data_IF_115746246689
#
_entry.id   IF_115746246689
#
_cell.length_a   1.000
_cell.length_b   1.000
_cell.length_c   1.000
_cell.angle_alpha   90.00
_cell.angle_beta   90.00
_cell.angle_gamma   90.00
#
_symmetry.space_group_name_H-M   'P 1'
#
loop_
_entity.id
_entity.type
_entity.pdbx_description
1 polymer ?
#
# COMPACT_ATOMS: atom_id res chain seq x y z
N UNK A 1 -8.79 9.45 6.09
CA UNK A 1 -8.36 8.29 4.85
C UNK A 1 -9.40 8.60 3.76
N UNK A 2 -10.55 9.18 3.86
CA UNK A 2 -11.52 9.42 2.85
C UNK A 2 -11.39 10.70 2.17
N UNK A 3 -10.44 11.29 2.49
CA UNK A 3 -9.67 12.56 1.53
C UNK A 3 -8.61 12.36 1.30
N UNK A 4 -7.98 11.38 1.22
CA UNK A 4 -6.73 11.02 0.10
C UNK A 4 -7.07 10.02 -0.89
N UNK A 5 -7.93 9.15 -0.25
CA UNK A 5 -8.83 8.35 -1.69
C UNK A 5 -9.49 9.35 -2.52
N UNK A 6 -10.77 10.55 -2.13
CA UNK A 6 -11.02 11.41 -3.21
C UNK A 6 -10.22 12.68 -3.85
N UNK A 7 -8.78 12.74 -3.63
CA UNK A 7 -7.89 13.83 -3.99
C UNK A 7 -8.11 13.57 -5.60
N UNK A 8 -7.69 12.52 -5.69
CA UNK A 8 -7.42 12.21 -7.16
C UNK A 8 -8.48 11.86 -7.71
N UNK A 9 -9.33 11.15 -8.69
CA UNK A 9 -9.94 10.47 -9.61
C UNK A 9 -9.86 9.88 -10.43
N UNK A 10 -8.51 10.42 -10.75
CA UNK A 10 -7.60 9.03 -11.65
C UNK A 10 -6.06 9.18 -11.37
N UNK A 11 -6.03 7.99 -11.03
CA UNK A 11 -4.28 7.48 -10.32
C UNK A 11 -3.75 6.62 -11.80
N UNK A 12 -2.16 6.70 -12.14
CA UNK A 12 -1.69 6.23 -12.62
C UNK A 12 -2.55 6.03 -14.37
N UNK A 13 -2.55 7.10 -14.70
CA UNK A 13 -4.06 6.67 -15.87
C UNK A 13 -5.28 6.00 -16.02
N UNK A 14 -5.57 5.49 -14.51
CA UNK A 14 -6.95 4.45 -14.53
C UNK A 14 -7.61 5.18 -13.43
N UNK A 15 -9.49 5.55 -13.82
CA UNK A 15 -10.35 5.52 -12.94
C UNK A 15 -9.76 5.21 -11.94
N UNK A 16 -10.13 5.92 -10.55
CA UNK A 16 -10.14 5.53 -8.88
C UNK A 16 -11.66 4.08 -9.26
N UNK A 17 -11.17 3.18 -8.64
CA UNK A 17 -12.45 2.24 -8.38
C UNK A 17 -13.33 2.56 -7.32
N UNK A 18 -14.53 2.69 -7.96
CA UNK A 18 -15.70 3.01 -6.99
C UNK A 18 -15.14 3.21 -5.54
N UNK A 19 -15.04 2.22 -4.96
CA UNK A 19 -14.93 1.29 -3.31
C UNK A 19 -14.14 2.62 -2.89
N UNK A 20 -13.34 2.68 -3.58
CA UNK A 20 -12.02 3.88 -3.23
C UNK A 20 -12.40 5.12 -2.78
N UNK A 21 -13.62 5.37 -3.68
CA UNK A 21 -13.85 7.15 -3.59
C UNK A 21 -15.91 6.83 -2.58
N UNK A 22 -16.13 6.30 -1.91
CA UNK A 22 -16.75 5.53 -0.99
C UNK A 22 -16.88 5.90 0.25
N UNK A 23 -16.99 6.60 0.87
CA UNK A 23 -16.33 6.38 2.54
C UNK A 23 -16.47 5.44 2.90
N UNK A 24 -15.35 4.87 3.12
CA UNK A 24 -15.33 3.76 4.50
C UNK A 24 -15.75 3.87 5.87
N UNK A 25 -16.34 2.93 6.49
CA UNK A 25 -16.99 3.37 7.70
C UNK A 25 -16.81 1.88 8.10
N UNK A 26 -16.05 0.93 8.00
CA UNK A 26 -15.11 -0.12 8.71
C UNK A 26 -14.17 -0.49 8.42
N UNK A 27 -13.34 -0.54 9.30
CA UNK A 27 -11.90 -1.05 9.15
C UNK A 27 -11.83 -2.03 9.95
N UNK A 28 -11.50 -3.56 9.22
CA UNK A 28 -11.08 -4.20 10.66
C UNK A 28 -9.89 -4.50 11.13
N UNK A 29 -10.27 -4.66 12.80
CA UNK A 29 -9.18 -4.53 13.90
C UNK A 29 -8.66 -6.00 14.39
N UNK A 30 -8.38 -6.99 13.60
CA UNK A 30 -7.89 -8.12 13.95
C UNK A 30 -6.72 -8.13 13.84
N UNK A 31 -5.95 -9.54 14.69
CA UNK A 31 -3.96 -9.62 13.99
C UNK A 31 -4.09 -9.91 12.92
N UNK A 32 -4.98 -10.24 11.72
CA UNK A 32 -4.55 -10.17 10.31
C UNK A 32 -4.42 -8.94 9.76
N UNK A 33 -4.41 -7.48 10.36
CA UNK A 33 -4.76 -6.52 9.47
C UNK A 33 -4.00 -5.41 10.47
N UNK A 34 -2.56 -4.97 9.78
CA UNK A 34 -1.92 -3.84 10.26
C UNK A 34 -2.21 -2.34 9.40
N UNK A 35 -2.22 -1.32 10.11
CA UNK A 35 -2.48 0.06 9.30
C UNK A 35 -1.22 0.96 10.00
N UNK A 36 -0.80 1.61 8.65
CA UNK A 36 0.10 2.64 8.84
C UNK A 36 -0.33 3.56 8.15
N UNK A 37 -0.04 5.15 8.98
CA UNK A 37 -0.32 6.20 8.60
C UNK A 37 0.62 7.20 8.68
N UNK A 38 1.37 7.85 8.10
CA UNK A 38 1.53 9.25 7.97
C UNK A 38 0.97 10.58 8.11
N UNK A 39 1.40 11.08 9.48
CA UNK A 39 1.01 12.15 10.03
C UNK A 39 2.21 13.80 9.52
N UNK A 40 1.41 14.50 9.12
CA UNK A 40 2.37 16.13 8.69
C UNK A 40 2.16 16.51 9.92
N UNK A 41 3.34 17.81 9.92
CA UNK A 41 3.47 19.02 10.86
C UNK A 41 2.33 19.03 12.03
N UNK A 42 1.44 18.86 11.24
CA UNK A 42 -0.16 19.54 12.01
C UNK A 42 -1.11 18.29 12.61
N UNK A 43 -0.29 17.13 12.56
CA UNK A 43 -1.01 15.92 13.14
C UNK A 43 -2.24 15.67 11.73
N UNK A 44 -2.37 16.13 10.82
CA UNK A 44 -3.30 15.57 9.81
C UNK A 44 -2.89 14.58 8.97
N UNK A 45 -3.52 13.10 8.91
CA UNK A 45 -3.32 12.18 7.87
C UNK A 45 -2.91 12.75 6.88
N UNK A 46 -1.87 12.38 6.21
CA UNK A 46 -1.79 12.42 4.69
C UNK A 46 -1.37 11.49 3.75
N UNK A 47 -1.03 10.15 4.42
CA UNK A 47 -1.05 8.92 3.43
C UNK A 47 -1.05 8.12 4.35
N UNK A 48 -1.77 6.60 3.70
CA UNK A 48 -1.93 4.98 4.51
C UNK A 48 -1.78 4.00 4.03
N UNK A 49 -1.62 3.21 4.67
CA UNK A 49 -1.37 1.76 3.90
C UNK A 49 -2.06 0.90 4.58
N UNK A 50 -3.24 -0.23 4.44
CA UNK A 50 -3.15 -1.38 5.18
C UNK A 50 -2.88 -2.58 4.39
N UNK A 51 -2.07 -3.56 5.66
CA UNK A 51 -1.68 -5.14 4.99
C UNK A 51 -2.67 -6.01 5.54
N UNK A 52 -2.78 -7.25 4.86
CA UNK A 52 -3.19 -8.37 5.39
C UNK A 52 -2.43 -9.29 5.44
N UNK A 53 -2.08 -10.50 6.39
CA UNK A 53 -1.33 -11.00 6.74
C UNK A 53 -1.85 -12.55 6.43
N UNK A 54 -1.30 -13.49 5.65
CA UNK A 54 -1.94 -14.35 4.73
C UNK A 54 -1.25 -15.38 4.70
N UNK A 55 -1.07 -15.90 5.85
CA UNK A 55 0.18 -17.58 5.79
C UNK A 55 1.50 -17.01 6.93
N UNK A 56 2.17 -17.23 5.52
CA UNK A 56 3.70 -16.70 5.30
C UNK A 56 4.32 -15.47 5.02
N UNK A 57 2.99 -15.23 4.19
CA UNK A 57 3.38 -13.33 3.42
C UNK A 57 2.51 -12.37 4.03
N UNK A 58 2.84 -11.02 3.82
CA UNK A 58 1.87 -10.21 4.24
C UNK A 58 1.74 -8.88 2.88
N UNK A 59 0.66 -8.20 2.61
CA UNK A 59 0.71 -8.13 1.17
C UNK A 59 -0.17 -6.63 1.71
N UNK A 60 0.51 -5.52 0.60
CA UNK A 60 -0.59 -4.56 0.63
C UNK A 60 -1.97 -4.75 0.09
N UNK A 61 -2.99 -3.85 1.04
CA UNK A 61 -4.51 -4.17 0.27
C UNK A 61 -4.51 -2.61 0.15
N UNK A 62 -4.16 -1.56 0.45
CA UNK A 62 -4.22 -0.03 0.33
C UNK A 62 -3.20 0.69 0.00
N UNK A 63 -2.54 1.09 -0.09
CA UNK A 63 -1.52 2.35 -0.26
C UNK A 63 -1.78 3.31 -1.03
N UNK A 64 -1.83 4.55 -0.10
CA UNK A 64 -2.54 5.90 -0.94
C UNK A 64 -2.14 7.02 0.00
N UNK A 65 -1.82 7.79 -0.70
CA UNK A 65 -1.09 9.47 -0.16
C UNK A 65 -1.41 10.67 -1.30
N UNK A 66 -1.83 11.76 -0.06
CA UNK A 66 -1.77 13.01 -1.01
C UNK A 66 -0.90 13.26 -1.83
N UNK A 67 -1.22 14.01 -2.94
CA UNK A 67 -0.48 13.43 -4.29
C UNK A 67 0.62 14.81 -3.73
N UNK A 68 1.88 14.84 -3.60
CA UNK A 68 2.72 15.80 -3.17
C UNK A 68 3.92 15.35 -4.10
N UNK A 69 5.46 16.01 -4.14
CA UNK A 69 6.68 15.65 -4.79
C UNK A 69 7.78 15.82 -3.53
N UNK A 70 6.95 15.42 -2.29
CA UNK A 70 8.21 15.00 -1.25
C UNK A 70 8.95 13.46 -0.73
N UNK A 71 7.99 12.89 -1.59
CA UNK A 71 8.71 11.56 -1.64
C UNK A 71 7.96 10.96 -0.16
N UNK A 72 6.76 11.02 -0.14
CA UNK A 72 6.36 10.60 1.28
C UNK A 72 5.67 9.24 0.84
N UNK A 73 5.46 8.69 -0.21
CA UNK A 73 5.57 7.06 -0.17
C UNK A 73 6.15 6.27 -0.49
N UNK A 74 7.98 6.98 -0.85
CA UNK A 74 8.72 6.40 -0.75
C UNK A 74 9.43 5.36 0.44
N UNK A 75 8.84 7.03 1.23
CA UNK A 75 9.34 6.66 3.14
C UNK A 75 8.38 5.97 3.82
N UNK A 76 7.03 5.90 3.47
CA UNK A 76 5.83 5.09 4.42
C UNK A 76 6.13 3.72 4.01
N UNK A 77 6.63 3.43 2.42
CA UNK A 77 6.60 1.83 2.17
C UNK A 77 7.98 1.63 2.86
N UNK A 78 9.14 2.62 2.41
CA UNK A 78 10.81 2.03 3.29
C UNK A 78 10.40 1.81 4.96
N UNK A 79 9.78 2.54 5.58
CA UNK A 79 9.47 2.33 7.14
C UNK A 79 8.66 1.12 7.03
N UNK A 80 7.44 0.62 6.67
CA UNK A 80 6.87 -0.04 6.57
C UNK A 80 8.12 -1.54 6.18
N UNK A 81 8.85 -2.02 4.99
CA UNK A 81 9.81 -2.79 4.95
C UNK A 81 10.60 -2.71 5.92
N UNK A 82 11.40 -1.82 6.56
CA UNK A 82 12.01 -2.01 7.54
C UNK A 82 11.43 -2.98 8.95
N UNK A 83 10.18 -2.31 9.06
CA UNK A 83 9.53 -2.98 10.32
C UNK A 83 9.73 -4.37 10.09
N UNK A 84 9.05 -4.72 8.78
CA UNK A 84 8.68 -6.29 9.05
C UNK A 84 9.48 -6.88 8.51
N UNK A 85 10.79 -6.58 7.78
CA UNK A 85 11.48 -7.25 8.03
C UNK A 85 12.59 -7.48 9.79
N UNK A 86 12.48 -6.30 10.68
CA UNK A 86 12.74 -5.98 11.96
C UNK A 86 12.00 -7.30 12.64
N UNK A 87 10.73 -7.26 12.56
CA UNK A 87 9.63 -8.40 13.52
C UNK A 87 10.25 -9.58 12.72
N UNK A 88 10.29 -9.72 11.31
CA UNK A 88 10.57 -11.00 11.11
C UNK A 88 8.96 -12.12 11.32
N UNK A 89 8.28 -11.94 11.58
CA UNK A 89 6.61 -12.47 11.74
C UNK A 89 6.01 -12.90 10.32
N UNK A 90 7.32 -12.76 9.11
CA UNK A 90 6.43 -12.83 8.13
C UNK A 90 7.87 -13.48 6.58
N UNK A 91 7.67 -14.79 5.88
CA UNK A 91 8.32 -14.65 4.83
C UNK A 91 8.76 -13.76 3.65
N UNK A 92 7.44 -13.77 3.11
CA UNK A 92 7.17 -12.48 2.21
C UNK A 92 6.37 -11.55 2.51
N UNK A 93 7.38 -10.16 1.60
CA UNK A 93 6.60 -9.14 1.60
C UNK A 93 5.80 -8.99 -0.07
N UNK A 94 4.47 -8.97 -0.30
CA UNK A 94 3.79 -8.64 -1.72
C UNK A 94 3.22 -7.22 -1.69
N UNK A 95 3.99 -6.86 -2.99
CA UNK A 95 3.38 -5.16 -3.56
C UNK A 95 2.72 -6.06 -4.65
N UNK A 96 1.50 -5.74 -5.19
CA UNK A 96 0.95 -6.51 -6.30
C UNK A 96 0.45 -4.99 -6.83
N UNK A 97 0.52 -4.97 -8.04
CA UNK A 97 0.69 -5.99 -9.22
C UNK A 97 2.31 -5.45 -10.24
N UNK A 98 3.19 -6.44 -10.59
CA UNK A 98 4.02 -5.72 -11.31
C UNK A 98 4.20 -5.68 -13.00
N UNK A 99 3.29 -6.63 -13.27
CA UNK A 99 3.37 -7.12 -14.92
C UNK A 99 2.21 -6.33 -15.41
N UNK A 100 1.41 -5.79 -14.59
CA UNK A 100 0.24 -5.06 -15.11
C UNK A 100 0.40 -3.73 -14.89
N UNK A 101 1.46 -3.36 -14.24
CA UNK A 101 1.94 -1.99 -13.43
C UNK A 101 2.45 -1.15 -15.03
N UNK A 102 1.96 0.34 -14.90
CA UNK A 102 2.75 1.28 -15.29
C UNK A 102 4.47 1.12 -15.11
N UNK A 103 4.65 1.66 -16.53
CA UNK A 103 6.53 1.38 -16.11
C UNK A 103 6.80 2.27 -14.90
N UNK A 104 6.56 3.86 -14.58
CA UNK A 104 6.59 4.42 -13.10
C UNK A 104 6.06 3.57 -12.23
N UNK A 105 5.44 2.87 -11.59
CA UNK A 105 4.84 1.86 -10.71
C UNK A 105 6.16 0.73 -10.81
N UNK A 106 6.41 0.28 -11.67
CA UNK A 106 7.43 -0.85 -11.54
C UNK A 106 8.72 -0.44 -11.20
N UNK A 107 9.37 0.94 -11.86
CA UNK A 107 10.40 1.94 -11.30
C UNK A 107 10.06 1.66 -9.95
N UNK A 108 9.50 2.46 -9.35
CA UNK A 108 9.06 2.75 -8.02
C UNK A 108 9.25 1.56 -7.50
N UNK A 109 8.66 -0.02 -7.71
CA UNK A 109 8.85 -0.86 -6.55
C UNK A 109 10.34 -1.47 -6.89
N UNK A 110 10.85 -1.40 -7.85
CA UNK A 110 12.48 -1.49 -8.23
C UNK A 110 13.54 -0.97 -6.80
N UNK A 111 13.04 0.52 -7.17
CA UNK A 111 13.88 0.92 -6.69
C UNK A 111 13.58 0.71 -5.28
N UNK A 112 12.65 0.60 -4.33
CA UNK A 112 12.45 -0.02 -3.64
C UNK A 112 12.85 -1.78 -2.37
N UNK A 113 13.42 -2.10 -4.07
CA UNK A 113 13.92 -3.42 -3.71
C UNK A 113 13.11 -4.90 -3.59
N UNK A 114 11.68 -4.21 -4.58
CA UNK A 114 10.95 -5.32 -5.24
C UNK A 114 11.63 -5.82 -6.14
N UNK A 115 11.08 -7.98 -6.28
CA UNK A 115 11.78 -8.38 -7.38
C UNK A 115 10.28 -8.71 -8.03
N UNK A 116 10.44 -8.72 -9.38
CA UNK A 116 8.87 -9.65 -9.90
C UNK A 116 9.01 -11.43 -10.00
N UNK A 117 8.17 -11.50 -9.31
CA UNK A 117 7.25 -13.03 -9.04
C UNK A 117 6.41 -13.11 -9.74
N UNK A 118 6.05 -14.93 -10.08
CA UNK A 118 5.06 -14.96 -10.37
C UNK A 118 4.37 -15.81 -9.22
N UNK A 119 2.90 -15.56 -9.34
CA UNK A 119 2.33 -16.37 -8.05
C UNK A 119 1.09 -16.96 -8.42
N UNK A 120 1.19 -18.05 -8.17
CA UNK A 120 0.17 -19.35 -7.98
C UNK A 120 -0.87 -19.36 -7.43
N UNK A 121 -2.49 -18.83 -7.76
CA UNK A 121 -3.52 -18.51 -7.09
C UNK A 121 -3.76 -19.95 -7.12
N UNK A 122 -5.06 -20.54 -5.79
CA UNK A 122 -5.60 -21.57 -6.23
C UNK A 122 -7.24 -21.17 -5.01
N UNK A 123 -7.98 -20.81 -6.24
CA UNK A 123 -9.61 -21.01 -5.67
C UNK A 123 -10.05 -21.74 -4.82
N UNK A 124 -10.85 -22.00 -3.89
CA UNK A 124 -11.35 -23.30 -3.13
C UNK A 124 -12.46 -23.28 -3.04
#
# INVERSE_FOLDING_TARGET
IHEINTSLTVRQGRPMPQFYLDKVTHFPRDRNYTYYGVLNASGKLVAYGDLGLYGNFVAFNRLLGLRNNDGLMHLMVSEIICRWIEQGSCQYLMYDTYFGASAGLQGFKKMLGFEPYRAKYSIK
#
